data_IF_577396540501
#
_entry.id   IF_577396540501
#
_cell.length_a   1.000
_cell.length_b   1.000
_cell.length_c   1.000
_cell.angle_alpha   90.00
_cell.angle_beta   90.00
_cell.angle_gamma   90.00
#
_symmetry.space_group_name_H-M   'P 1'
#
loop_
_entity.id
_entity.type
_entity.pdbx_description
1 polymer ?
#
# COMPACT_ATOMS: atom_id res chain seq x y z
N UNK A 1 42.32 -81.60 -6.77
CA UNK A 1 42.87 -80.70 -6.39
C UNK A 1 43.01 -79.37 -7.89
N UNK A 2 41.66 -78.79 -7.70
CA UNK A 2 41.33 -77.58 -8.42
C UNK A 2 39.94 -76.55 -7.64
N UNK A 3 40.89 -76.04 -7.09
CA UNK A 3 39.80 -75.62 -6.14
C UNK A 3 40.17 -73.93 -5.42
N UNK A 4 39.08 -73.18 -6.23
CA UNK A 4 39.09 -71.45 -5.54
C UNK A 4 40.57 -70.78 -5.91
N UNK A 5 40.09 -70.21 -7.11
CA UNK A 5 40.85 -68.63 -7.57
C UNK A 5 39.90 -67.68 -8.05
N UNK A 6 38.59 -67.43 -7.94
CA UNK A 6 37.72 -66.61 -8.61
C UNK A 6 37.53 -65.80 -7.55
N UNK A 7 37.62 -65.16 -6.26
CA UNK A 7 37.17 -64.62 -4.87
C UNK A 7 37.38 -63.19 -4.97
N UNK A 8 38.65 -62.93 -5.81
CA UNK A 8 39.63 -61.40 -5.24
C UNK A 8 38.73 -60.11 -6.19
N UNK A 9 38.86 -60.53 -7.30
CA UNK A 9 38.54 -59.84 -8.17
C UNK A 9 36.95 -58.87 -7.41
N UNK A 10 36.14 -59.37 -7.38
CA UNK A 10 34.46 -59.04 -7.27
C UNK A 10 34.25 -57.88 -5.97
N UNK A 11 35.13 -58.50 -4.41
CA UNK A 11 35.75 -57.76 -3.67
C UNK A 11 36.43 -56.31 -3.85
N UNK A 12 37.36 -56.63 -4.47
CA UNK A 12 38.29 -55.21 -5.07
C UNK A 12 36.90 -54.20 -5.74
N UNK A 13 36.06 -54.53 -6.59
CA UNK A 13 34.96 -53.74 -7.44
C UNK A 13 34.12 -52.83 -6.62
N UNK A 14 33.49 -53.73 -5.51
CA UNK A 14 33.09 -53.61 -4.45
C UNK A 14 33.03 -52.49 -3.38
N UNK A 15 34.64 -52.11 -3.09
CA UNK A 15 35.18 -51.96 -2.36
C UNK A 15 35.57 -50.25 -3.32
N UNK A 16 35.83 -50.17 -4.05
CA UNK A 16 36.31 -49.27 -5.54
C UNK A 16 35.14 -48.08 -5.45
N UNK A 17 33.57 -48.98 -5.98
CA UNK A 17 32.30 -48.76 -6.40
C UNK A 17 31.66 -47.59 -4.93
N UNK A 18 31.71 -48.54 -3.59
CA UNK A 18 31.45 -48.01 -2.48
C UNK A 18 32.48 -46.61 -1.78
N UNK A 19 33.49 -46.76 -2.35
CA UNK A 19 34.25 -45.53 -2.02
C UNK A 19 34.01 -44.55 -2.63
N UNK A 20 33.94 -44.27 -4.18
CA UNK A 20 33.51 -43.26 -5.07
C UNK A 20 31.64 -43.10 -4.45
N UNK A 21 30.98 -43.93 -4.28
CA UNK A 21 29.53 -43.17 -3.77
C UNK A 21 29.80 -42.20 -2.50
N UNK A 22 30.10 -42.83 -1.40
CA UNK A 22 30.77 -42.18 -0.67
C UNK A 22 31.30 -40.52 -0.75
N UNK A 23 32.86 -40.90 -1.81
CA UNK A 23 33.17 -39.38 -2.18
C UNK A 23 32.16 -38.39 -2.87
N UNK A 24 31.34 -39.41 -3.21
CA UNK A 24 30.52 -38.11 -4.51
C UNK A 24 29.44 -37.33 -3.50
N UNK A 25 28.69 -38.67 -2.30
CA UNK A 25 27.91 -38.06 -1.19
C UNK A 25 28.59 -36.76 -0.23
N UNK A 26 29.70 -36.99 -0.16
CA UNK A 26 30.55 -36.32 0.55
C UNK A 26 30.74 -35.11 0.24
N UNK A 27 31.09 -34.96 -1.38
CA UNK A 27 31.43 -33.93 -2.25
C UNK A 27 29.91 -32.85 -2.42
N UNK A 28 28.80 -33.61 -2.75
CA UNK A 28 27.50 -33.08 -2.71
C UNK A 28 26.94 -32.47 -1.36
N UNK A 29 27.41 -33.00 -0.25
CA UNK A 29 26.81 -32.63 1.23
C UNK A 29 27.81 -30.86 1.11
N UNK A 30 29.22 -31.41 0.28
CA UNK A 30 29.29 -30.35 0.75
C UNK A 30 29.50 -28.88 0.14
N UNK A 31 29.09 -29.41 -1.38
CA UNK A 31 28.14 -28.29 -1.98
C UNK A 31 27.01 -27.09 -1.89
N UNK A 32 26.18 -28.47 -1.30
CA UNK A 32 24.87 -27.71 -0.53
C UNK A 32 24.73 -26.85 0.85
N UNK A 33 26.32 -27.45 1.66
CA UNK A 33 26.42 -26.30 2.92
C UNK A 33 26.78 -25.03 2.71
N UNK A 34 28.39 -25.09 1.43
CA UNK A 34 28.58 -24.22 1.04
C UNK A 34 27.29 -23.12 0.58
N UNK A 35 26.82 -23.28 -0.70
CA UNK A 35 25.26 -22.55 -0.77
C UNK A 35 24.28 -21.94 0.25
N UNK A 36 23.94 -22.68 1.14
CA UNK A 36 23.27 -22.12 2.03
C UNK A 36 23.84 -21.34 2.64
N UNK A 37 25.46 -21.43 3.02
CA UNK A 37 25.76 -20.46 4.11
C UNK A 37 26.30 -18.97 3.12
N UNK A 38 26.22 -19.20 1.71
CA UNK A 38 26.70 -18.12 0.95
C UNK A 38 25.54 -17.05 1.23
N UNK A 39 24.17 -18.35 0.74
CA UNK A 39 22.70 -17.53 0.73
C UNK A 39 22.66 -16.36 2.12
N UNK A 40 22.79 -17.00 2.93
CA UNK A 40 22.62 -17.18 4.37
C UNK A 40 23.56 -15.17 4.75
N UNK A 41 25.15 -15.07 4.39
CA UNK A 41 25.74 -13.80 4.57
C UNK A 41 25.46 -13.26 3.39
N UNK A 42 25.14 -13.23 2.21
CA UNK A 42 24.48 -12.42 1.40
C UNK A 42 22.70 -11.74 1.97
N UNK A 43 22.36 -12.40 2.32
CA UNK A 43 20.83 -12.06 2.85
C UNK A 43 21.50 -10.79 4.02
N UNK A 44 22.00 -11.35 5.01
CA UNK A 44 22.80 -10.52 6.39
C UNK A 44 23.79 -9.05 6.45
N UNK A 45 24.31 -9.40 5.20
CA UNK A 45 24.72 -8.03 4.57
C UNK A 45 23.82 -7.41 3.88
N UNK A 46 22.70 -7.74 3.43
CA UNK A 46 21.95 -7.08 2.52
C UNK A 46 21.10 -6.08 3.78
N UNK A 47 20.41 -7.04 4.58
CA UNK A 47 19.86 -6.27 6.07
C UNK A 47 20.67 -5.45 6.87
N UNK A 48 21.45 -5.81 7.09
CA UNK A 48 22.20 -4.92 7.98
C UNK A 48 22.62 -3.67 7.10
N UNK A 49 22.65 -3.75 5.82
CA UNK A 49 22.88 -2.25 4.65
C UNK A 49 21.49 -1.67 4.30
N UNK A 50 20.37 -2.06 4.63
CA UNK A 50 18.94 -1.50 4.72
C UNK A 50 18.81 -0.88 5.80
N UNK A 51 19.05 -1.81 6.89
CA UNK A 51 18.81 -1.03 8.12
C UNK A 51 19.54 0.36 8.70
N UNK A 52 21.21 -0.16 8.02
CA UNK A 52 21.92 1.28 8.05
C UNK A 52 21.41 2.39 7.42
N UNK A 53 21.17 1.82 6.27
CA UNK A 53 20.62 3.33 5.32
C UNK A 53 19.61 4.03 5.64
N UNK A 54 18.46 2.91 5.87
CA UNK A 54 17.35 3.81 6.79
C UNK A 54 17.55 4.37 7.96
N UNK A 55 18.36 4.04 8.98
CA UNK A 55 18.59 4.59 10.17
C UNK A 55 19.44 5.85 9.69
N UNK A 56 20.23 5.60 8.94
CA UNK A 56 21.13 6.94 8.05
C UNK A 56 20.23 8.22 7.42
N UNK A 57 19.04 7.88 7.07
CA UNK A 57 17.83 8.44 6.13
C UNK A 57 16.94 9.10 7.36
N UNK A 58 17.12 8.52 8.48
CA UNK A 58 16.25 8.79 9.22
C UNK A 58 16.46 9.96 10.30
N UNK A 59 18.45 9.37 10.88
CA UNK A 59 19.11 10.91 11.42
C UNK A 59 18.62 11.96 10.86
N UNK A 60 19.13 11.81 9.42
CA UNK A 60 19.42 13.18 8.63
C UNK A 60 18.50 13.98 8.81
N UNK A 61 16.86 13.83 8.97
CA UNK A 61 16.15 14.89 9.16
C UNK A 61 15.95 15.12 8.11
N UNK A 62 16.18 14.94 6.91
CA UNK A 62 15.89 14.75 5.26
C UNK A 62 14.25 14.62 4.57
N UNK A 63 13.76 13.68 5.87
CA UNK A 63 12.33 13.71 5.70
C UNK A 63 11.38 14.07 6.71
N UNK A 64 10.65 14.62 7.06
CA UNK A 64 9.35 14.58 7.86
C UNK A 64 9.74 12.97 8.78
N UNK A 65 8.90 13.26 10.31
CA UNK A 65 8.81 12.14 10.98
C UNK A 65 7.68 11.16 10.54
N UNK A 66 8.00 9.56 10.34
CA UNK A 66 7.25 9.44 9.77
C UNK A 66 5.61 9.21 10.75
N UNK A 67 4.56 9.10 10.55
CA UNK A 67 3.71 9.37 11.07
C UNK A 67 3.06 7.93 11.36
N UNK A 68 3.00 7.99 12.59
CA UNK A 68 2.89 6.31 13.06
C UNK A 68 1.14 5.72 13.25
N UNK A 69 0.55 6.38 13.32
CA UNK A 69 -1.49 6.22 13.01
C UNK A 69 -1.77 7.25 11.75
N UNK A 70 -2.51 6.45 11.21
CA UNK A 70 -3.11 6.88 9.69
C UNK A 70 -4.38 6.13 10.18
N UNK A 71 -5.47 7.30 9.55
CA UNK A 71 -7.17 6.81 9.79
C UNK A 71 -7.69 7.24 8.65
N UNK A 72 -7.14 7.93 7.60
CA UNK A 72 -7.65 8.03 6.20
C UNK A 72 -6.43 7.73 5.20
N UNK A 73 -7.10 7.03 4.28
CA UNK A 73 -6.28 6.63 2.93
C UNK A 73 -6.99 7.14 1.37
N UNK A 74 -6.27 8.15 0.59
CA UNK A 74 -6.43 8.17 -0.52
C UNK A 74 -6.20 7.76 -1.48
N UNK A 75 -7.04 7.33 -2.69
CA UNK A 75 -6.82 6.48 -3.88
C UNK A 75 -7.49 6.73 -4.79
N UNK A 76 -7.61 5.42 -6.10
CA UNK A 76 -8.50 5.41 -7.27
C UNK A 76 -9.38 4.02 -6.98
N UNK A 77 -10.42 3.79 -7.27
CA UNK A 77 -10.81 2.59 -7.40
C UNK A 77 -10.89 1.66 -8.44
N UNK A 78 -9.45 0.56 -8.16
CA UNK A 78 -9.50 -0.45 -9.17
C UNK A 78 -10.94 -1.35 -9.77
N UNK A 79 -11.28 -1.94 -9.30
CA UNK A 79 -12.49 -2.92 -9.34
C UNK A 79 -13.47 -2.96 -7.89
N UNK A 80 -14.60 -3.65 -8.56
CA UNK A 80 -15.88 -3.17 -7.65
C UNK A 80 -16.28 -4.38 -7.68
N UNK A 81 -16.77 -5.18 -6.40
CA UNK A 81 -17.81 -6.34 -5.63
C UNK A 81 -18.96 -6.06 -5.08
N UNK A 82 -20.08 -5.95 -6.00
CA UNK A 82 -21.11 -5.67 -5.46
C UNK A 82 -22.25 -6.61 -4.57
N UNK A 83 -21.10 -8.27 -4.72
CA UNK A 83 -21.97 -9.30 -3.98
C UNK A 83 -21.73 -8.89 -2.60
N UNK A 84 -20.34 -8.05 -2.12
CA UNK A 84 -19.93 -8.23 -0.75
C UNK A 84 -20.01 -6.67 -0.11
N UNK A 85 -20.14 -5.85 -0.93
CA UNK A 85 -20.34 -4.17 -0.55
C UNK A 85 -19.06 -4.37 -0.73
N UNK A 86 -18.13 -4.47 -1.07
CA UNK A 86 -16.57 -3.82 -1.54
C UNK A 86 -15.72 -3.64 -2.62
N UNK A 87 -14.77 -2.78 -2.76
CA UNK A 87 -13.86 -2.39 -3.86
C UNK A 87 -12.63 -2.63 -3.58
N UNK A 88 -11.40 -2.56 -4.90
CA UNK A 88 -10.44 -2.44 -3.82
C UNK A 88 -9.86 -1.00 -4.84
N UNK A 89 -8.93 -0.54 -3.77
CA UNK A 89 -8.11 0.50 -4.50
C UNK A 89 -7.13 0.75 -4.21
N UNK A 90 -6.33 1.61 -5.97
CA UNK A 90 -4.65 1.87 -5.36
C UNK A 90 -4.60 3.03 -4.48
N UNK A 91 -4.14 2.76 -3.17
CA UNK A 91 -3.84 3.25 -1.93
C UNK A 91 -2.45 4.51 -2.47
N UNK A 92 -2.70 6.04 -2.52
CA UNK A 92 -1.27 6.50 -2.45
C UNK A 92 -0.53 6.74 -1.12
N UNK A 93 0.98 7.30 -1.53
CA UNK A 93 1.71 6.93 -0.91
C UNK A 93 1.65 7.57 0.48
N UNK A 94 1.37 7.23 2.25
CA UNK A 94 1.59 8.11 3.06
C UNK A 94 3.20 9.11 3.38
N UNK A 95 4.26 8.23 2.65
CA UNK A 95 5.21 8.45 3.07
C UNK A 95 6.36 9.33 1.97
N UNK A 96 6.55 10.46 2.21
CA UNK A 96 7.62 10.88 0.99
C UNK A 96 9.42 10.42 1.05
N UNK A 97 9.48 9.37 2.20
CA UNK A 97 11.05 8.85 2.18
C UNK A 97 10.50 7.33 1.43
N UNK A 98 11.45 7.37 0.57
CA UNK A 98 10.95 5.81 -0.55
C UNK A 98 11.68 5.04 0.40
N UNK A 99 12.37 5.34 1.75
CA UNK A 99 12.93 4.15 1.80
C UNK A 99 11.84 3.75 3.44
N UNK A 100 10.60 4.25 4.03
CA UNK A 100 9.89 4.21 4.61
C UNK A 100 8.68 2.73 4.19
N UNK A 101 8.06 2.27 5.25
CA UNK A 101 7.29 1.12 5.01
C UNK A 101 6.19 1.49 4.98
N UNK A 102 5.88 1.65 3.42
CA UNK A 102 4.60 1.71 2.51
C UNK A 102 3.47 1.06 2.93
N UNK A 103 2.93 1.07 3.57
CA UNK A 103 1.73 0.12 3.83
C UNK A 103 1.24 -0.31 1.87
N UNK A 104 -0.08 -1.17 2.26
CA UNK A 104 -0.37 -1.82 0.65
C UNK A 104 -0.62 -0.78 -0.39
N UNK A 105 -0.01 -1.00 -1.41
CA UNK A 105 -0.65 -0.39 -2.70
C UNK A 105 -1.88 -0.55 -2.65
N UNK A 106 -2.00 -1.36 -3.09
CA UNK A 106 -3.64 -2.02 -3.58
C UNK A 106 -4.95 -2.82 -1.83
N UNK A 107 -5.69 -1.89 -1.71
CA UNK A 107 -6.50 -1.99 -0.48
C UNK A 107 -7.45 -2.61 -1.14
N UNK A 108 -8.42 -3.46 -0.30
CA UNK A 108 -10.01 -3.91 -0.01
C UNK A 108 -10.34 -2.74 0.59
N UNK A 109 -11.54 -2.61 0.51
CA UNK A 109 -12.17 -0.96 1.52
C UNK A 109 -13.73 -1.80 1.62
N UNK A 110 -13.87 -2.35 2.79
CA UNK A 110 -15.10 -3.19 3.23
C UNK A 110 -16.41 -1.85 3.63
N UNK A 111 -17.47 -2.13 3.26
CA UNK A 111 -18.33 -1.05 3.17
C UNK A 111 -19.37 -2.18 3.84
N UNK A 112 -20.49 -1.03 4.82
CA UNK A 112 -21.40 -1.73 5.69
C UNK A 112 -22.38 -0.81 5.54
N UNK A 113 -23.40 -0.94 6.57
CA UNK A 113 -24.50 -0.54 6.38
C UNK A 113 -24.41 1.14 7.44
N UNK A 114 -23.33 1.59 8.10
CA UNK A 114 -23.30 2.58 8.47
C UNK A 114 -22.21 3.30 8.05
N UNK A 115 -21.71 2.51 7.04
CA UNK A 115 -20.31 3.60 6.20
C UNK A 115 -21.55 4.65 5.24
N UNK A 116 -20.41 6.01 5.51
CA UNK A 116 -21.53 7.20 5.25
C UNK A 116 -20.39 7.32 3.64
N UNK A 117 -21.30 7.72 2.54
CA UNK A 117 -20.66 7.92 1.82
C UNK A 117 -21.07 9.00 0.89
N UNK A 118 -20.42 10.28 0.64
CA UNK A 118 -20.11 11.59 -0.25
C UNK A 118 -19.67 11.84 -1.07
N UNK A 119 -20.75 11.96 -2.22
CA UNK A 119 -20.03 12.29 -3.42
C UNK A 119 -19.53 13.92 -3.20
N UNK A 120 -18.28 14.81 -3.61
CA UNK A 120 -18.24 16.04 -3.73
C UNK A 120 -18.09 16.14 -5.00
N UNK A 121 -18.60 17.28 -5.87
CA UNK A 121 -18.61 17.71 -6.64
C UNK A 121 -18.03 19.43 -6.79
N UNK A 122 -17.15 19.42 -7.16
CA UNK A 122 -16.38 21.04 -7.20
C UNK A 122 -17.32 21.77 -7.71
N UNK A 123 -17.93 22.82 -7.25
CA UNK A 123 -18.43 24.11 -7.76
C UNK A 123 -17.96 24.75 -8.93
N UNK A 124 -18.78 25.32 -9.40
CA UNK A 124 -18.66 26.82 -10.29
C UNK A 124 -18.00 27.77 -9.88
N UNK A 125 -16.35 28.10 -10.34
CA UNK A 125 -15.34 28.70 -9.95
C UNK A 125 -16.36 30.13 -9.57
N UNK A 126 -17.21 31.10 -10.61
CA UNK A 126 -17.82 31.75 -10.01
C UNK A 126 -18.59 31.51 -9.53
N UNK A 127 -19.49 30.90 -8.99
CA UNK A 127 -20.76 30.90 -8.06
C UNK A 127 -19.70 30.97 -7.06
N UNK A 128 -18.67 29.77 -6.73
CA UNK A 128 -17.99 29.81 -5.39
C UNK A 128 -17.40 31.12 -4.96
N UNK A 129 -16.88 31.69 -5.87
CA UNK A 129 -16.45 32.84 -5.79
C UNK A 129 -17.21 33.83 -5.26
N UNK A 130 -18.43 33.97 -5.67
CA UNK A 130 -19.73 34.95 -5.52
C UNK A 130 -20.12 34.84 -4.04
N UNK A 131 -19.97 33.29 -3.46
CA UNK A 131 -20.25 33.05 -2.30
C UNK A 131 -19.22 33.37 -1.20
N UNK A 132 -17.92 33.24 -1.67
CA UNK A 132 -17.04 33.86 -0.55
C UNK A 132 -16.72 34.92 -0.15
N UNK A 133 -17.24 36.22 -1.75
CA UNK A 133 -16.86 37.46 -1.19
C UNK A 133 -18.22 37.44 -0.21
N UNK A 134 -19.58 37.55 -0.52
CA UNK A 134 -20.92 37.38 0.25
C UNK A 134 -20.39 36.95 1.69
N UNK A 135 -19.55 35.81 1.84
CA UNK A 135 -19.10 35.64 3.17
C UNK A 135 -18.49 36.60 4.15
N UNK A 136 -17.19 37.27 3.29
CA UNK A 136 -16.25 37.84 3.37
C UNK A 136 -17.34 39.34 3.81
N UNK A 137 -18.13 39.71 3.32
CA UNK A 137 -18.63 40.74 2.64
C UNK A 137 -19.70 40.98 4.64
N UNK A 138 -20.23 39.85 4.74
CA UNK A 138 -21.16 39.37 6.25
C UNK A 138 -20.04 39.04 7.59
N UNK A 139 -18.47 38.37 7.22
CA UNK A 139 -17.31 38.43 8.04
C UNK A 139 -17.34 39.92 8.98
N UNK A 140 -16.84 40.81 7.62
CA UNK A 140 -16.60 42.30 7.72
C UNK A 140 -17.52 42.92 8.88
N UNK A 141 -18.64 42.76 8.79
CA UNK A 141 -19.47 43.64 9.62
C UNK A 141 -20.29 43.14 11.35
N UNK A 142 -19.59 41.58 11.28
CA UNK A 142 -19.80 40.87 12.21
C UNK A 142 -20.01 40.86 13.82
N UNK A 143 -21.06 41.41 14.46
CA UNK A 143 -20.53 41.64 15.93
C UNK A 143 -19.39 40.55 16.67
N UNK A 144 -17.94 41.43 17.36
CA UNK A 144 -17.65 40.34 17.85
C UNK A 144 -18.13 39.00 19.12
N UNK A 145 -18.97 39.79 19.70
CA UNK A 145 -19.88 38.73 20.49
C UNK A 145 -20.52 37.76 19.78
N UNK A 146 -21.24 38.05 18.42
CA UNK A 146 -22.07 36.57 17.23
C UNK A 146 -20.58 35.81 16.82
N UNK A 147 -21.24 34.20 16.94
CA UNK A 147 -20.62 33.08 16.21
C UNK A 147 -20.26 33.31 15.12
N UNK A 148 -19.41 33.19 14.47
CA UNK A 148 -19.19 33.30 12.96
C UNK A 148 -20.08 32.22 12.37
N UNK A 149 -20.43 32.26 10.86
CA UNK A 149 -21.30 30.89 10.14
C UNK A 149 -19.94 30.34 9.50
N UNK A 150 -20.32 28.99 8.87
CA UNK A 150 -19.06 28.44 8.33
C UNK A 150 -18.98 28.98 6.93
N UNK A 151 -17.63 29.14 6.64
CA UNK A 151 -17.11 29.56 5.39
C UNK A 151 -17.91 28.87 4.21
N UNK A 152 -17.61 29.31 2.73
CA UNK A 152 -18.63 28.35 2.19
C UNK A 152 -17.67 27.36 1.57
N UNK A 153 -18.14 25.78 1.33
CA UNK A 153 -17.02 24.68 0.44
C UNK A 153 -17.45 24.97 -0.60
N UNK A 154 -16.38 24.85 -1.37
CA UNK A 154 -15.90 24.63 -2.83
C UNK A 154 -16.38 23.61 -3.37
N UNK A 155 -16.98 22.64 -2.71
CA UNK A 155 -17.68 21.20 -3.09
C UNK A 155 -19.22 21.14 -2.90
N UNK A 156 -20.15 20.75 -4.05
CA UNK A 156 -21.29 20.77 -3.17
C UNK A 156 -21.13 18.94 -2.86
N UNK A 157 -21.55 18.52 -1.57
CA UNK A 157 -21.93 17.24 -1.11
C UNK A 157 -22.89 17.13 -1.32
N UNK A 158 -23.17 15.71 -1.90
CA UNK A 158 -24.61 14.53 -1.58
C UNK A 158 -24.22 13.31 -1.35
N UNK A 159 -25.15 12.64 -0.36
CA UNK A 159 -24.77 11.64 0.02
C UNK A 159 -25.74 10.97 -0.93
N UNK A 160 -24.59 9.55 -1.24
CA UNK A 160 -25.11 8.72 -2.76
C UNK A 160 -24.82 7.01 -1.68
N UNK A 161 -25.63 6.27 -2.76
CA UNK A 161 -24.98 5.08 -2.15
C UNK A 161 -24.18 3.98 -2.72
N UNK A 162 -23.52 2.69 -2.41
CA UNK A 162 -22.52 1.83 -3.19
C UNK A 162 -23.19 1.73 -4.62
N UNK A 163 -24.20 1.78 -4.97
CA UNK A 163 -24.40 1.47 -6.57
C UNK A 163 -23.73 2.78 -7.46
N UNK A 164 -23.54 3.95 -6.46
CA UNK A 164 -23.00 5.15 -7.39
C UNK A 164 -21.80 4.82 -7.77
N UNK A 165 -20.85 4.47 -6.38
CA UNK A 165 -19.56 4.48 -6.92
C UNK A 165 -19.05 3.59 -8.26
N UNK A 166 -18.30 4.02 -8.99
CA UNK A 166 -17.74 3.63 -10.14
C UNK A 166 -16.18 3.61 -9.94
N UNK A 167 -15.35 2.36 -10.86
CA UNK A 167 -13.90 2.37 -10.64
C UNK A 167 -13.28 3.89 -11.98
N UNK A 168 -12.43 3.69 -11.61
CA UNK A 168 -11.62 5.43 -11.86
C UNK A 168 -11.55 6.41 -11.05
N UNK A 169 -12.73 6.24 -10.14
CA UNK A 169 -12.89 7.49 -9.22
C UNK A 169 -11.64 7.49 -7.83
N UNK A 170 -11.20 8.96 -7.59
CA UNK A 170 -10.69 9.48 -6.59
C UNK A 170 -11.59 9.20 -5.66
N UNK A 171 -11.58 8.72 -4.08
CA UNK A 171 -11.34 8.39 -3.45
C UNK A 171 -10.65 8.62 -2.04
N UNK A 172 -11.45 9.63 -0.81
CA UNK A 172 -10.57 9.27 0.23
C UNK A 172 -11.39 8.20 1.43
N UNK A 173 -10.67 7.56 1.96
CA UNK A 173 -11.59 6.22 2.85
C UNK A 173 -10.88 6.48 4.30
N UNK A 174 -12.12 6.93 5.24
CA UNK A 174 -11.82 6.96 6.96
C UNK A 174 -12.18 5.74 7.48
N UNK A 175 -11.87 5.72 8.17
CA UNK A 175 -11.53 4.73 9.36
C UNK A 175 -11.46 5.07 10.94
N UNK A 176 -11.64 4.08 11.75
CA UNK A 176 -11.54 4.52 13.39
C UNK A 176 -10.41 3.90 14.04
N UNK A 177 -10.02 2.98 13.05
CA UNK A 177 -8.43 2.19 13.58
C UNK A 177 -7.55 2.37 12.77
N UNK A 178 -6.30 2.38 13.08
CA UNK A 178 -5.05 3.00 12.53
C UNK A 178 -4.74 1.98 11.10
N UNK A 179 -4.96 2.31 10.20
CA UNK A 179 -5.33 1.68 8.82
C UNK A 179 -3.52 1.53 8.15
N UNK A 180 -2.40 2.29 8.50
CA UNK A 180 -1.20 2.66 8.16
C UNK A 180 -0.63 0.89 7.61
N UNK A 181 -0.76 0.01 7.51
CA UNK A 181 0.02 -1.11 7.10
C UNK A 181 -1.70 -2.00 6.79
N UNK A 182 -2.77 -2.05 7.17
CA UNK A 182 -3.47 -2.48 6.62
C UNK A 182 -4.21 -3.14 5.34
N UNK A 183 -4.16 -4.38 4.94
CA UNK A 183 -4.45 -4.70 3.57
C UNK A 183 -6.28 -4.65 3.31
N UNK A 184 -7.24 -4.89 4.21
CA UNK A 184 -8.24 -4.41 3.97
C UNK A 184 -9.01 -3.14 5.47
N UNK A 185 -9.58 -2.54 4.79
CA UNK A 185 -10.10 -1.79 5.79
C UNK A 185 -11.63 -1.77 5.79
N UNK A 186 -11.98 -1.17 7.06
CA UNK A 186 -13.46 -0.96 7.19
C UNK A 186 -13.88 0.15 7.01
N UNK A 187 -14.45 0.91 6.22
CA UNK A 187 -14.86 2.33 5.93
C UNK A 187 -16.04 2.56 7.05
N UNK A 188 -15.64 3.71 7.69
CA UNK A 188 -16.70 4.54 8.48
C UNK A 188 -17.94 5.79 7.52
N UNK A 189 -16.46 6.50 6.59
CA UNK A 189 -16.79 6.94 5.75
C UNK A 189 -15.92 7.32 4.78
N UNK A 190 -16.62 7.69 3.00
CA UNK A 190 -15.64 7.81 2.21
C UNK A 190 -16.48 9.21 1.27
N UNK A 191 -15.66 9.69 1.04
CA UNK A 191 -15.21 11.05 0.03
C UNK A 191 -15.13 10.57 -1.35
N UNK A 192 -15.88 10.79 -2.23
CA UNK A 192 -15.56 10.54 -3.36
C UNK A 192 -15.12 11.83 -4.08
N UNK A 193 -14.31 12.36 -5.16
CA UNK A 193 -14.14 13.81 -5.71
C UNK A 193 -14.14 13.48 -7.05
N UNK A 194 -15.25 13.99 -7.69
CA UNK A 194 -15.65 14.08 -9.00
C UNK A 194 -15.13 15.63 -9.50
N UNK A 195 -13.95 15.70 -10.17
CA UNK A 195 -13.74 16.76 -11.51
C UNK A 195 -14.37 16.59 -12.14
N UNK A 196 -15.19 17.72 -12.57
CA UNK A 196 -15.84 18.26 -13.35
C UNK A 196 -14.85 18.11 -14.76
N UNK A 197 -15.16 17.56 -15.85
CA UNK A 197 -14.09 17.32 -16.48
C UNK A 197 -13.89 18.74 -17.62
N UNK A 198 -13.26 19.96 -17.35
CA UNK A 198 -13.14 20.91 -18.34
C UNK A 198 -13.26 21.00 -19.82
N UNK A 199 -13.60 19.18 -20.44
CA UNK A 199 -13.62 19.34 -21.79
C UNK A 199 -15.00 19.09 -22.33
N UNK A 200 -15.37 20.52 -22.31
CA UNK A 200 -16.06 21.20 -23.24
C UNK A 200 -15.57 22.42 -23.60
N UNK A 201 -14.84 22.58 -24.39
CA UNK A 201 -14.00 23.96 -25.44
C UNK A 201 -12.89 23.49 -26.27
N UNK A 202 -12.77 22.83 -26.84
CA UNK A 202 -12.25 22.61 -28.44
C UNK A 202 -12.96 22.15 -28.81
N UNK A 203 -13.82 22.75 -29.61
CA UNK A 203 -14.46 22.76 -31.06
C UNK A 203 -13.46 23.84 -31.89
N UNK A 204 -12.11 22.73 -32.62
CA UNK A 204 -12.06 23.62 -33.85
C UNK A 204 -12.38 23.29 -35.28
#
# INVERSE_FOLDING_TARGET
>A
MMEQKIHNGTRWTLIIVSSLIILTAVFLVGLFWGQKNMESAYQQGYDAGWSAARLAVEESGLFPEEIEEINNVSGEIMDINSKNQSFTMMAESVSDNPLAETGPMIRTIQINEATIITKNTAKDFEEYFEEQEAYDRQMAILDPEETPADPPSPYEKEEIGFDDIIAGLRVTVYSSENIKSADSIAAERIDIYIEENLEEEIEE
#
